data_IF_789334798384
#
_entry.id   IF_789334798384
#
_cell.length_a   1.000
_cell.length_b   1.000
_cell.length_c   1.000
_cell.angle_alpha   90.00
_cell.angle_beta   90.00
_cell.angle_gamma   90.00
#
_symmetry.space_group_name_H-M   'P 1'
#
loop_
_entity.id
_entity.type
_entity.pdbx_description
1 polymer ?
#
# COMPACT_ATOMS: atom_id res chain seq x y z
N UNK A 1 -17.75 9.04 2.05
CA UNK A 1 -17.11 8.74 0.70
C UNK A 1 -15.90 8.43 1.01
N UNK A 2 -15.12 7.53 0.35
CA UNK A 2 -14.05 6.96 0.03
C UNK A 2 -12.89 8.00 0.10
N UNK A 3 -11.93 8.58 0.79
CA UNK A 3 -10.73 9.24 1.16
C UNK A 3 -10.12 9.28 -0.02
N UNK A 4 -9.50 8.07 -1.02
CA UNK A 4 -8.84 7.98 -2.13
C UNK A 4 -9.84 6.72 -3.11
N UNK A 5 -9.62 7.48 -4.44
CA UNK A 5 -10.35 6.59 -5.65
C UNK A 5 -9.41 6.50 -6.64
N UNK A 6 -9.05 5.94 -7.93
CA UNK A 6 -7.94 6.77 -8.74
C UNK A 6 -8.80 5.98 -10.15
N UNK A 7 -8.85 6.19 -11.74
CA UNK A 7 -9.04 5.82 -13.06
C UNK A 7 -8.44 4.18 -13.13
N UNK A 8 -9.18 3.28 -13.95
CA UNK A 8 -8.71 2.79 -14.53
C UNK A 8 -7.15 2.88 -15.95
N UNK A 9 -7.38 4.07 -15.55
CA UNK A 9 -5.92 5.07 -17.06
C UNK A 9 -4.67 4.09 -16.50
N UNK A 10 -4.05 4.12 -17.67
CA UNK A 10 -2.51 3.72 -17.49
C UNK A 10 -1.71 4.58 -16.55
N UNK A 11 -0.77 3.58 -15.72
CA UNK A 11 -0.70 4.79 -14.64
C UNK A 11 -0.76 4.38 -13.21
N UNK A 12 -2.06 3.98 -12.89
CA UNK A 12 -2.94 3.34 -11.95
C UNK A 12 -3.39 2.04 -11.85
N UNK A 13 -4.30 1.76 -10.80
CA UNK A 13 -4.09 0.20 -10.79
C UNK A 13 -5.74 -0.03 -11.53
N UNK A 14 -6.39 -1.47 -10.76
CA UNK A 14 -7.51 -1.91 -11.76
C UNK A 14 -8.26 -2.59 -10.62
N UNK A 15 -7.87 -2.82 -9.30
CA UNK A 15 -8.36 -3.65 -8.22
C UNK A 15 -8.29 -3.25 -6.89
N UNK A 16 -7.91 -1.94 -6.44
CA UNK A 16 -7.61 -1.90 -4.73
C UNK A 16 -7.77 -3.07 -4.29
N UNK A 17 -6.70 -3.56 -3.65
CA UNK A 17 -6.80 -4.93 -2.58
C UNK A 17 -7.01 -4.51 -0.51
N UNK A 18 -6.48 -2.98 -0.68
CA UNK A 18 -6.72 -2.32 0.58
C UNK A 18 -5.41 -2.11 1.13
N UNK A 19 -4.96 -1.51 2.57
CA UNK A 19 -4.21 -0.89 2.62
C UNK A 19 -3.86 -0.75 4.27
N UNK A 20 -2.67 -0.81 5.21
CA UNK A 20 -3.05 -0.22 6.23
C UNK A 20 -2.29 1.17 6.62
N UNK A 21 -2.62 2.40 7.66
CA UNK A 21 -1.23 3.57 7.72
C UNK A 21 -0.28 2.82 8.48
N UNK A 22 0.84 2.87 7.82
CA UNK A 22 2.13 2.74 8.80
C UNK A 22 2.58 3.38 9.99
N UNK A 23 2.61 2.03 10.83
CA UNK A 23 2.95 3.05 12.64
C UNK A 23 4.67 2.33 12.84
N UNK A 24 4.93 1.56 12.19
CA UNK A 24 6.61 1.46 12.44
C UNK A 24 7.84 2.01 12.12
N UNK A 25 8.99 2.05 13.06
CA UNK A 25 9.94 2.52 12.90
C UNK A 25 10.86 2.50 12.18
N UNK A 26 10.97 0.84 11.02
CA UNK A 26 11.69 0.47 10.45
C UNK A 26 11.83 1.08 9.01
N UNK A 27 10.85 2.03 8.52
CA UNK A 27 10.88 2.87 7.45
C UNK A 27 10.07 4.48 7.57
N UNK A 28 10.85 5.41 8.47
CA UNK A 28 10.58 6.31 8.87
C UNK A 28 9.67 7.50 8.19
N UNK A 29 9.90 7.23 6.56
CA UNK A 29 9.67 7.86 5.26
C UNK A 29 8.09 7.51 5.23
N UNK A 30 6.95 6.91 5.58
CA UNK A 30 5.84 5.78 5.98
C UNK A 30 5.23 6.50 7.15
N UNK A 31 6.28 7.04 7.89
CA UNK A 31 4.80 7.25 9.20
C UNK A 31 3.84 8.14 9.05
N UNK A 32 2.48 7.40 9.23
CA UNK A 32 1.20 8.06 9.44
C UNK A 32 0.88 8.30 7.74
N UNK A 33 1.37 7.42 6.90
CA UNK A 33 1.14 7.18 5.84
C UNK A 33 0.13 5.97 5.55
N UNK A 34 -1.02 6.44 4.39
CA UNK A 34 -2.16 5.13 4.07
C UNK A 34 -1.05 4.45 3.07
N UNK A 35 -0.58 3.45 3.38
CA UNK A 35 0.03 2.08 2.20
C UNK A 35 -0.86 1.53 1.74
N UNK A 36 -0.88 1.43 0.72
CA UNK A 36 -2.20 0.27 -0.35
C UNK A 36 -1.73 -0.44 -1.29
N UNK A 37 -2.22 -1.31 -1.76
CA UNK A 37 -1.69 -1.92 -3.37
C UNK A 37 -2.89 -2.16 -4.01
N UNK A 38 -2.83 -2.58 -5.67
CA UNK A 38 -3.80 -2.69 -6.25
C UNK A 38 -2.90 -4.54 -7.12
N UNK A 39 -4.23 -5.38 -7.02
CA UNK A 39 -3.93 -6.79 -7.14
C UNK A 39 -3.08 -7.09 -8.39
N UNK A 40 -4.08 -6.11 -9.51
CA UNK A 40 -4.03 -6.63 -11.44
C UNK A 40 -2.71 -6.16 -11.30
N UNK A 41 -2.23 -4.74 -11.39
CA UNK A 41 -0.36 -4.44 -11.17
C UNK A 41 0.34 -4.13 -10.62
N UNK A 42 0.02 -4.86 -9.30
CA UNK A 42 1.58 -5.12 -8.28
C UNK A 42 1.94 -3.75 -7.94
N UNK A 43 1.28 -2.61 -8.17
CA UNK A 43 1.87 -1.09 -7.39
C UNK A 43 1.23 -1.11 -5.91
N UNK A 44 2.18 -0.93 -5.34
CA UNK A 44 2.07 -0.17 -4.09
C UNK A 44 2.17 1.31 -4.15
N UNK A 45 0.93 1.61 -2.98
CA UNK A 45 0.55 3.46 -3.43
C UNK A 45 0.73 3.52 -2.27
N UNK A 46 1.42 4.92 -1.83
CA UNK A 46 1.08 5.54 -0.87
C UNK A 46 0.06 7.25 -1.01
N UNK A 47 -0.86 7.17 0.18
CA UNK A 47 -1.50 8.38 0.48
C UNK A 47 -1.53 9.04 1.76
N UNK A 48 -1.21 10.75 1.63
CA UNK A 48 -1.03 11.53 2.66
C UNK A 48 -2.37 12.55 2.81
N UNK A 49 -2.34 12.53 4.10
CA UNK A 49 -3.73 14.11 4.06
C UNK A 49 -4.20 14.01 5.34
N UNK A 50 -4.95 14.88 5.72
CA UNK A 50 -6.06 14.55 6.65
C UNK A 50 -7.47 15.28 6.40
N UNK A 51 -8.42 15.32 7.23
CA UNK A 51 -9.63 15.27 7.36
C UNK A 51 -10.10 14.94 5.84
N UNK A 52 -10.70 15.74 4.80
CA UNK A 52 -11.11 15.41 3.56
C UNK A 52 -10.21 15.66 2.80
N UNK A 53 -8.78 16.32 2.89
CA UNK A 53 -7.77 15.98 1.70
C UNK A 53 -6.75 15.09 2.23
N UNK A 54 -7.06 14.23 0.69
CA UNK A 54 -6.10 13.11 0.49
C UNK A 54 -5.43 13.08 -1.04
N UNK A 55 -4.32 12.62 -0.60
CA UNK A 55 -3.23 12.66 -1.55
C UNK A 55 -2.90 11.30 -1.92
N UNK A 56 -3.27 10.59 -3.22
CA UNK A 56 -2.17 9.25 -3.23
C UNK A 56 -1.23 9.35 -4.84
N UNK A 57 -0.44 8.63 -4.43
CA UNK A 57 1.03 8.51 -5.60
C UNK A 57 1.68 7.00 -5.53
N UNK A 58 2.19 6.81 -6.57
CA UNK A 58 2.73 5.46 -6.26
C UNK A 58 3.64 5.36 -5.84
N UNK A 59 4.28 4.40 -5.04
CA UNK A 59 5.45 4.23 -3.84
C UNK A 59 6.40 3.11 -4.59
N UNK A 60 5.63 2.12 -5.18
CA UNK A 60 6.65 1.20 -5.72
C UNK A 60 5.66 0.14 -7.00
N UNK A 61 6.36 -0.19 -7.95
CA UNK A 61 5.73 -1.38 -8.67
C UNK A 61 6.76 -2.72 -8.20
N UNK A 62 5.94 -3.80 -7.44
CA UNK A 62 6.60 -4.58 -6.63
C UNK A 62 6.66 -5.94 -7.55
N UNK A 63 5.70 -6.08 -9.00
CA UNK A 63 5.46 -7.36 -9.50
C UNK A 63 4.68 -8.17 -9.00
N UNK A 64 4.19 -8.16 -7.81
CA UNK A 64 3.37 -8.82 -6.37
C UNK A 64 2.15 -9.20 -7.07
N UNK A 65 0.77 -10.06 -6.89
CA UNK A 65 -0.08 -10.18 -6.87
C UNK A 65 -0.99 -9.81 -5.57
N UNK A 66 -0.94 -8.86 -5.06
CA UNK A 66 -0.93 -8.25 -4.13
C UNK A 66 -2.02 -8.30 -3.16
N UNK A 67 -2.12 -9.39 -2.58
CA UNK A 67 -3.59 -10.12 -2.14
C UNK A 67 -3.80 -9.54 -0.93
N UNK A 68 -2.98 -9.44 0.37
CA UNK A 68 -3.59 -8.59 1.52
C UNK A 68 -1.84 -7.67 2.12
N UNK A 69 -2.41 -7.24 3.27
CA UNK A 69 -1.94 -6.71 4.11
C UNK A 69 -1.77 -6.99 5.43
N UNK A 70 -0.19 -6.38 6.21
CA UNK A 70 -0.42 -7.16 7.55
C UNK A 70 0.48 -6.51 8.48
N UNK A 71 0.03 -6.34 9.60
CA UNK A 71 0.93 -5.48 10.57
C UNK A 71 1.22 -6.55 12.30
N UNK A 72 2.52 -5.97 11.83
CA UNK A 72 2.84 -7.02 13.52
C UNK A 72 2.97 -6.07 14.96
N UNK A 73 3.22 -6.57 16.18
CA UNK A 73 3.10 -5.82 17.35
C UNK A 73 3.79 -4.25 17.37
N UNK A 74 5.08 -4.16 16.45
CA UNK A 74 5.41 -3.26 16.52
C UNK A 74 5.18 -2.52 15.39
N UNK A 75 4.62 -2.43 14.33
CA UNK A 75 3.53 -1.51 13.79
C UNK A 75 4.49 -1.83 12.45
N UNK A 76 5.04 -2.51 12.24
CA UNK A 76 5.71 -2.80 10.77
C UNK A 76 4.86 -3.29 9.97
N UNK A 77 5.07 -3.49 8.69
CA UNK A 77 4.25 -3.23 7.62
C UNK A 77 4.66 -4.80 6.41
N UNK A 78 3.66 -5.49 6.10
CA UNK A 78 4.02 -6.42 5.54
C UNK A 78 2.90 -6.93 4.19
N UNK A 79 3.42 -7.35 2.97
CA UNK A 79 2.36 -7.60 1.83
C UNK A 79 2.31 -8.77 1.57
N UNK A 80 1.12 -9.43 1.03
CA UNK A 80 1.32 -10.99 1.12
C UNK A 80 0.73 -10.80 -0.51
N UNK A 81 2.12 -12.11 -1.42
CA UNK A 81 2.55 -11.79 -2.69
C UNK A 81 1.22 -13.50 -3.14
N UNK A 82 0.15 -13.16 -3.62
CA UNK A 82 -0.51 -14.38 -4.06
C UNK A 82 0.64 -15.45 -5.01
N UNK A 83 1.28 -14.70 -5.72
CA UNK A 83 1.77 -15.58 -7.22
C UNK A 83 2.88 -16.31 -6.20
N UNK A 84 3.81 -15.57 -5.49
CA UNK A 84 4.93 -16.31 -5.00
C UNK A 84 4.36 -16.90 -3.44
N UNK A 85 3.27 -16.88 -2.48
CA UNK A 85 2.93 -17.65 -1.86
C UNK A 85 3.88 -17.17 -0.86
N UNK A 86 4.10 -15.92 -0.63
CA UNK A 86 5.56 -15.24 0.50
C UNK A 86 4.89 -14.01 1.30
N UNK A 87 5.26 -13.62 2.22
CA UNK A 87 5.17 -12.96 2.87
C UNK A 87 6.63 -11.55 2.71
N UNK A 88 6.40 -11.07 2.36
CA UNK A 88 7.53 -9.66 2.26
C UNK A 88 7.33 -8.67 3.84
N UNK A 89 8.66 -8.26 4.24
CA UNK A 89 8.80 -6.82 5.15
C UNK A 89 8.35 -5.73 4.26
N UNK A 90 8.08 -4.43 4.47
CA UNK A 90 8.69 -3.31 4.52
C UNK A 90 9.92 -3.13 4.76
N UNK A 91 11.17 -2.17 4.58
CA UNK A 91 12.42 -1.74 5.06
C UNK A 91 12.66 -1.10 4.13
N UNK A 92 13.80 -0.24 4.52
CA UNK A 92 15.04 0.64 3.89
C UNK A 92 16.05 0.41 3.23
#
# INVERSE_FOLDING_TARGET
>A
MPVVTYTHASGWGRSITGGYVYRGEDVPALAGAYVFGDYVSGRIFVAEGSGDEWSARPLLESGFRIAAFGEDQAGELYVADYSGGVLYRFAQ
#
